data_IF_574668953990
#
_entry.id   IF_574668953990
#
_cell.length_a   1.000
_cell.length_b   1.000
_cell.length_c   1.000
_cell.angle_alpha   90.00
_cell.angle_beta   90.00
_cell.angle_gamma   90.00
#
_symmetry.space_group_name_H-M   'P 1'
#
loop_
_entity.id
_entity.type
_entity.pdbx_description
1 polymer ?
#
# COMPACT_ATOMS: atom_id res chain seq x y z
N UNK A 1 25.09 -3.68 -14.77
CA UNK A 1 25.72 -4.41 -13.50
C UNK A 1 26.04 -3.60 -12.36
N UNK A 2 25.14 -3.08 -11.66
CA UNK A 2 24.82 -3.14 -10.16
C UNK A 2 23.43 -3.45 -10.34
N UNK A 3 22.60 -4.02 -9.99
CA UNK A 3 20.79 -3.56 -9.99
C UNK A 3 20.52 -2.38 -8.75
N UNK A 4 19.36 -2.07 -9.91
CA UNK A 4 17.96 -1.80 -9.05
C UNK A 4 17.48 -2.20 -7.82
N UNK A 5 17.54 -1.42 -6.45
CA UNK A 5 17.31 -1.81 -5.27
C UNK A 5 15.77 -1.57 -5.51
N UNK A 6 15.65 -3.22 -5.55
CA UNK A 6 13.90 -3.67 -5.74
C UNK A 6 13.21 -2.93 -4.71
N UNK A 7 12.08 -2.73 -4.97
CA UNK A 7 10.72 -2.61 -4.16
C UNK A 7 11.15 -3.74 -2.82
N UNK A 8 11.18 -3.37 -1.69
CA UNK A 8 11.28 -4.33 -0.67
C UNK A 8 9.90 -4.43 -0.45
N UNK A 9 9.25 -5.74 -1.33
CA UNK A 9 7.96 -6.19 -0.95
C UNK A 9 8.31 -6.71 0.26
N UNK A 10 8.15 -6.33 1.34
CA UNK A 10 7.29 -6.84 2.54
C UNK A 10 6.31 -7.72 2.66
N UNK A 11 7.08 -8.56 2.13
CA UNK A 11 6.11 -9.98 1.40
C UNK A 11 4.78 -10.04 3.41
N UNK A 12 3.72 -10.09 2.95
CA UNK A 12 2.70 -10.08 3.87
C UNK A 12 2.70 -11.40 4.65
N UNK A 13 3.28 -11.00 5.45
CA UNK A 13 3.95 -11.95 6.54
C UNK A 13 2.41 -11.90 7.91
N UNK A 14 1.58 -12.79 7.12
CA UNK A 14 0.01 -13.24 7.74
C UNK A 14 0.76 -14.42 8.78
N UNK A 15 0.42 -13.84 10.38
CA UNK A 15 1.08 -15.06 11.36
C UNK A 15 0.82 -15.52 11.28
N UNK A 16 1.60 -16.93 11.43
CA UNK A 16 1.30 -18.13 11.00
C UNK A 16 0.69 -19.14 12.39
N UNK A 17 0.39 -18.19 13.38
CA UNK A 17 -0.27 -18.70 14.53
C UNK A 17 -2.05 -19.01 14.08
N UNK A 18 -1.89 -20.19 14.69
CA UNK A 18 -3.79 -20.53 14.34
C UNK A 18 -4.81 -19.77 15.06
N UNK A 19 -4.63 -19.53 16.72
CA UNK A 19 -5.26 -19.15 17.54
C UNK A 19 -4.41 -18.75 18.17
N UNK A 20 -5.76 -17.28 19.20
CA UNK A 20 -4.95 -16.55 19.81
C UNK A 20 -3.84 -15.44 19.82
N UNK A 21 -3.68 -15.37 20.95
CA UNK A 21 -2.13 -14.51 21.36
C UNK A 21 -0.89 -14.97 21.31
N UNK A 22 0.27 -14.70 20.43
CA UNK A 22 1.67 -15.56 20.94
C UNK A 22 2.58 -14.63 20.51
N UNK A 23 3.92 -15.16 21.32
CA UNK A 23 5.07 -13.78 21.26
C UNK A 23 5.91 -14.17 20.44
N UNK A 24 6.37 -13.65 19.38
CA UNK A 24 6.92 -13.71 18.28
C UNK A 24 8.14 -12.73 18.73
N UNK A 25 9.56 -12.85 17.88
CA UNK A 25 10.54 -12.20 17.87
C UNK A 25 10.55 -11.67 16.53
N UNK A 26 10.33 -10.29 16.89
CA UNK A 26 10.05 -9.49 15.57
C UNK A 26 11.21 -8.85 14.95
N UNK A 27 11.61 -8.87 13.92
CA UNK A 27 12.95 -7.93 13.51
C UNK A 27 12.19 -6.64 12.04
N UNK A 28 12.91 -5.82 11.50
CA UNK A 28 12.81 -5.05 11.27
C UNK A 28 11.74 -5.74 9.65
N UNK A 29 10.32 -4.90 9.34
CA UNK A 29 10.19 -5.07 8.19
C UNK A 29 8.59 -6.03 8.63
N UNK A 30 8.03 -6.60 10.03
CA UNK A 30 7.31 -6.76 10.46
C UNK A 30 6.09 -5.94 10.70
N UNK A 31 4.80 -6.27 9.77
CA UNK A 31 3.61 -5.21 10.06
C UNK A 31 3.37 -4.61 11.69
N UNK A 32 3.90 -4.97 12.94
CA UNK A 32 3.12 -5.04 13.61
C UNK A 32 4.32 -4.53 14.54
N UNK A 33 6.01 -4.56 14.11
CA UNK A 33 7.10 -3.82 14.68
C UNK A 33 7.63 -2.66 14.10
N UNK A 34 7.38 -1.90 14.74
CA UNK A 34 8.81 -0.75 14.31
C UNK A 34 9.89 -0.41 15.08
N UNK A 35 11.51 -0.65 14.15
CA UNK A 35 12.19 -0.87 15.50
C UNK A 35 12.87 0.33 15.93
N UNK A 36 13.35 0.87 16.99
CA UNK A 36 13.96 1.67 17.31
C UNK A 36 15.40 2.03 17.37
N UNK A 37 16.12 0.87 17.30
CA UNK A 37 17.23 0.85 16.66
C UNK A 37 17.63 -0.21 15.48
N UNK A 38 18.65 0.53 15.25
CA UNK A 38 19.26 -0.36 13.64
C UNK A 38 19.31 -2.03 14.93
N UNK A 39 19.14 -2.97 14.10
CA UNK A 39 19.49 -4.40 13.96
C UNK A 39 18.97 -4.94 15.31
N UNK A 40 17.79 -4.03 16.19
CA UNK A 40 16.90 -4.81 17.04
C UNK A 40 16.20 -5.03 16.74
N UNK A 41 15.94 -6.99 17.54
CA UNK A 41 14.70 -7.39 17.57
C UNK A 41 13.87 -7.63 19.25
N UNK A 42 12.91 -7.60 18.62
CA UNK A 42 11.79 -7.78 20.27
C UNK A 42 10.83 -9.01 20.24
N UNK A 43 10.61 -9.38 21.38
CA UNK A 43 9.67 -10.26 21.38
C UNK A 43 8.31 -9.53 21.80
N UNK A 44 7.31 -10.00 20.89
CA UNK A 44 6.06 -9.10 21.52
C UNK A 44 4.81 -9.85 21.10
N UNK A 45 3.89 -10.00 21.85
CA UNK A 45 2.38 -10.50 22.00
C UNK A 45 2.06 -10.04 20.42
N UNK A 46 1.48 -10.55 19.97
CA UNK A 46 0.91 -10.33 18.16
C UNK A 46 -0.15 -11.87 17.92
N UNK A 47 -1.70 -11.18 17.50
CA UNK A 47 -2.81 -12.24 17.39
C UNK A 47 -2.65 -12.56 16.00
N UNK A 48 -2.55 -13.77 16.33
CA UNK A 48 -2.99 -14.87 15.65
C UNK A 48 -3.90 -14.82 13.88
N UNK A 49 -3.87 -15.23 13.08
CA UNK A 49 -4.47 -14.75 11.35
C UNK A 49 -5.71 -15.10 11.56
N UNK A 50 -6.11 -16.38 11.95
CA UNK A 50 -7.47 -16.57 12.60
C UNK A 50 -9.18 -16.06 12.68
N UNK A 51 -9.96 -15.43 11.96
CA UNK A 51 -10.47 -14.68 12.97
C UNK A 51 -11.36 -15.05 13.74
N UNK A 52 -11.71 -14.73 14.79
CA UNK A 52 -12.11 -14.89 16.55
C UNK A 52 -13.27 -13.92 16.58
N UNK A 53 -14.20 -14.21 17.36
CA UNK A 53 -14.86 -13.75 18.39
C UNK A 53 -14.14 -12.38 19.11
N UNK A 54 -12.87 -12.60 19.43
CA UNK A 54 -12.06 -12.13 20.53
C UNK A 54 -11.65 -10.21 19.13
N UNK A 55 -11.61 -10.55 18.19
CA UNK A 55 -11.70 -9.51 17.26
C UNK A 55 -12.49 -8.18 17.13
N UNK A 56 -11.88 -6.94 17.76
CA UNK A 56 -13.35 -6.07 17.75
C UNK A 56 -13.18 -5.29 16.42
N UNK A 57 -12.06 -5.39 15.60
CA UNK A 57 -12.25 -4.44 14.40
C UNK A 57 -11.37 -5.15 12.78
N UNK A 58 -12.06 -5.77 11.96
CA UNK A 58 -11.63 -6.20 10.98
C UNK A 58 -11.43 -5.13 9.76
N UNK A 59 -10.50 -5.50 8.77
CA UNK A 59 -10.27 -4.04 7.74
C UNK A 59 -10.23 -5.24 6.69
N UNK A 60 -11.41 -4.84 5.64
CA UNK A 60 -11.64 -5.59 4.46
C UNK A 60 -11.36 -4.80 3.30
N UNK A 61 -11.30 -5.54 2.21
CA UNK A 61 -11.11 -5.09 1.20
C UNK A 61 -12.00 -5.05 0.35
N UNK A 62 -12.69 -4.48 -0.86
CA UNK A 62 -13.71 -4.29 -1.90
C UNK A 62 -13.14 -4.88 -3.14
N UNK A 63 -12.97 -6.44 -3.07
CA UNK A 63 -12.42 -6.96 -4.83
C UNK A 63 -13.69 -6.47 -6.01
N UNK A 64 -14.84 -7.22 -6.02
CA UNK A 64 -15.92 -6.96 -6.53
C UNK A 64 -17.24 -6.43 -6.19
N UNK A 65 -17.56 -5.12 -7.36
CA UNK A 65 -18.67 -4.48 -7.08
C UNK A 65 -20.25 -5.31 -7.48
N UNK A 66 -20.78 -5.69 -6.53
CA UNK A 66 -22.23 -5.79 -7.06
C UNK A 66 -23.25 -5.03 -7.22
N UNK A 67 -24.55 -5.59 -7.46
CA UNK A 67 -25.32 -4.53 -7.97
C UNK A 67 -25.66 -3.39 -6.55
N UNK A 68 -25.68 -3.72 -5.63
CA UNK A 68 -26.33 -2.68 -4.39
C UNK A 68 -24.89 -2.09 -3.97
N UNK A 69 -24.68 -1.25 -4.55
CA UNK A 69 -23.55 0.10 -4.10
C UNK A 69 -23.78 0.63 -2.86
N UNK A 70 -22.86 0.38 -2.03
CA UNK A 70 -23.02 1.11 -0.23
C UNK A 70 -22.92 2.38 -0.60
N UNK A 71 -23.82 3.13 0.16
CA UNK A 71 -23.30 4.71 0.43
C UNK A 71 -22.42 4.64 1.14
N UNK A 72 -21.55 5.79 0.72
CA UNK A 72 -20.23 6.64 1.53
C UNK A 72 -18.73 5.83 1.28
N UNK A 73 -18.86 4.68 0.50
CA UNK A 73 -17.44 3.61 0.07
C UNK A 73 -17.19 4.07 -1.51
N UNK A 74 -18.29 3.75 -2.45
CA UNK A 74 -18.01 3.65 -3.66
C UNK A 74 -18.92 5.04 -4.44
N UNK A 75 -19.29 5.87 -3.65
CA UNK A 75 -19.92 7.12 -4.82
C UNK A 75 -19.26 8.33 -5.01
N UNK A 76 -17.76 8.08 -4.24
CA UNK A 76 -17.00 9.46 -5.07
C UNK A 76 -15.34 8.65 -5.20
N UNK A 77 -14.79 8.95 -5.76
CA UNK A 77 -13.49 8.62 -6.09
C UNK A 77 -12.59 9.65 -5.86
N UNK A 78 -11.98 9.09 -4.56
CA UNK A 78 -10.53 10.10 -3.45
C UNK A 78 -9.49 10.44 -4.56
N UNK A 79 -9.25 11.28 -5.47
CA UNK A 79 -7.75 11.28 -6.11
C UNK A 79 -6.78 10.60 -5.92
N UNK A 80 -5.48 10.89 -6.19
CA UNK A 80 -4.35 10.44 -5.71
C UNK A 80 -3.61 11.57 -5.18
N UNK A 81 -3.02 11.94 -3.99
CA UNK A 81 -2.43 13.12 -3.36
C UNK A 81 -1.36 13.80 -4.25
N UNK A 82 -0.14 12.82 -4.74
CA UNK A 82 0.67 12.76 -5.20
C UNK A 82 0.84 12.47 -6.25
N UNK A 83 1.28 13.11 -7.45
CA UNK A 83 1.97 12.42 -8.80
C UNK A 83 2.87 11.03 -9.06
N UNK A 84 3.56 10.66 -10.04
CA UNK A 84 4.55 9.99 -10.34
C UNK A 84 5.76 10.89 -10.05
N UNK A 85 6.95 10.50 -9.26
CA UNK A 85 8.09 11.76 -8.98
C UNK A 85 9.17 11.28 -9.98
N UNK A 86 8.69 9.61 -10.51
CA UNK A 86 9.94 9.13 -11.07
C UNK A 86 9.63 9.29 -13.26
N UNK A 87 10.33 10.10 -13.84
CA UNK A 87 10.87 9.81 -15.18
C UNK A 87 9.76 8.25 -15.76
N UNK A 88 10.60 7.16 -15.64
CA UNK A 88 9.95 6.19 -16.13
C UNK A 88 8.41 5.95 -15.49
N UNK A 89 8.12 6.21 -14.55
CA UNK A 89 6.54 6.06 -13.97
C UNK A 89 5.90 7.14 -14.56
N UNK A 90 6.32 8.03 -15.24
CA UNK A 90 5.70 9.30 -15.44
C UNK A 90 5.14 8.62 -17.18
N UNK A 91 6.36 8.42 -17.82
CA UNK A 91 6.76 7.77 -18.79
C UNK A 91 5.17 6.55 -19.40
N UNK A 92 5.31 5.96 -18.33
CA UNK A 92 4.25 4.63 -17.96
C UNK A 92 3.29 5.07 -18.07
N UNK A 93 2.21 6.23 -17.20
CA UNK A 93 1.15 6.72 -16.72
C UNK A 93 0.55 7.26 -17.77
N UNK A 94 1.58 8.38 -18.70
CA UNK A 94 1.19 9.01 -20.19
C UNK A 94 1.44 8.16 -21.25
N UNK A 95 2.36 6.94 -21.30
CA UNK A 95 2.68 5.75 -22.62
C UNK A 95 3.38 7.28 -23.42
N UNK A 96 3.96 7.71 -22.81
CA UNK A 96 5.72 8.13 -23.49
C UNK A 96 6.64 7.83 -23.95
N UNK A 97 6.97 7.60 -25.07
CA UNK A 97 8.34 6.97 -25.15
C UNK A 97 9.36 7.37 -24.76
N UNK A 98 10.81 6.91 -25.01
CA UNK A 98 11.83 7.08 -24.28
C UNK A 98 12.21 8.89 -24.67
N UNK A 99 12.33 9.07 -26.15
CA UNK A 99 12.54 10.15 -26.83
C UNK A 99 11.82 11.63 -26.18
N UNK A 100 10.63 11.50 -25.74
CA UNK A 100 9.70 12.51 -25.13
C UNK A 100 10.25 12.39 -23.49
N UNK A 101 9.85 14.07 -23.62
CA UNK A 101 10.49 15.10 -22.12
C UNK A 101 9.50 14.74 -21.18
N UNK A 102 9.84 14.34 -20.10
CA UNK A 102 9.45 13.79 -18.96
C UNK A 102 8.26 15.07 -18.04
N UNK A 103 9.75 16.00 -18.33
CA UNK A 103 9.65 17.33 -17.45
C UNK A 103 8.15 18.54 -17.53
N UNK A 104 7.57 18.10 -19.30
CA UNK A 104 6.51 18.58 -19.64
C UNK A 104 5.20 18.07 -19.12
N UNK A 105 5.37 16.87 -18.48
CA UNK A 105 3.86 16.31 -18.10
C UNK A 105 3.45 16.96 -17.25
N UNK A 106 2.25 17.37 -17.32
CA UNK A 106 1.27 17.64 -15.76
C UNK A 106 1.48 16.71 -14.61
N UNK A 107 2.66 17.09 -13.93
CA UNK A 107 2.67 16.15 -12.55
C UNK A 107 2.72 16.98 -11.54
N UNK A 108 2.18 18.37 -11.18
CA UNK A 108 1.88 19.26 -10.04
C UNK A 108 0.72 19.19 -10.07
N UNK A 109 0.74 20.34 -8.78
CA UNK A 109 -1.15 20.50 -8.35
C UNK A 109 -1.40 21.36 -8.95
N UNK A 110 -1.84 21.42 -10.07
CA UNK A 110 -2.67 22.06 -11.09
C UNK A 110 -4.10 21.92 -11.09
N UNK A 111 -4.93 22.78 -10.65
CA UNK A 111 -6.12 22.65 -10.52
C UNK A 111 -7.25 22.17 -11.28
N UNK A 112 -6.46 21.89 -12.33
CA UNK A 112 -7.18 21.85 -13.79
C UNK A 112 -7.69 19.97 -14.25
N UNK A 113 -7.76 19.37 -12.94
CA UNK A 113 -7.93 18.13 -13.22
C UNK A 113 -9.18 17.56 -12.30
N UNK A 114 -10.14 18.24 -12.29
CA UNK A 114 -11.39 18.08 -11.59
C UNK A 114 -12.69 17.53 -12.98
N UNK A 115 -11.92 17.25 -13.78
CA UNK A 115 -12.88 16.19 -14.95
C UNK A 115 -11.74 16.16 -15.81
N UNK A 116 -11.13 14.81 -16.21
CA UNK A 116 -10.91 13.94 -17.58
C UNK A 116 -9.67 13.09 -17.13
N UNK A 117 -9.87 12.18 -15.84
CA UNK A 117 -8.91 10.69 -16.30
C UNK A 117 -9.69 10.04 -15.24
N UNK A 118 -10.75 10.03 -14.88
CA UNK A 118 -11.63 8.77 -14.86
C UNK A 118 -13.00 8.65 -15.23
#
# INVERSE_FOLDING_TARGET
>A
MEGLRGLNHTEEQQTKLPHGRGHLLLSKGHFCYRPRRTGERKCKSVQGCIVDANLSVLNLVIVNNKEKKIPGVIHTPVPHCLGPKGARRIRKLFNLSKEDDAHQAPTSKSESVKNKIF
#
